data_IF_456290644777
#
_entry.id   IF_456290644777
#
_cell.length_a   1.000
_cell.length_b   1.000
_cell.length_c   1.000
_cell.angle_alpha   90.00
_cell.angle_beta   90.00
_cell.angle_gamma   90.00
#
_symmetry.space_group_name_H-M   'P 1'
#
loop_
_entity.id
_entity.type
_entity.pdbx_description
1 polymer ?
#
# COMPACT_ATOMS: atom_id res chain seq x y z
N UNK A 1 20.64 -13.74 -0.26
CA UNK A 1 18.82 -12.48 -1.17
C UNK A 1 18.85 -11.58 -0.66
N UNK A 2 19.26 -10.59 -0.91
CA UNK A 2 19.25 -8.65 -0.64
C UNK A 2 17.46 -8.88 -0.45
N UNK A 3 17.73 -7.71 0.73
CA UNK A 3 16.02 -8.07 1.02
C UNK A 3 15.54 -5.80 0.27
N UNK A 4 16.38 -5.56 -0.04
CA UNK A 4 16.05 -3.80 -0.67
C UNK A 4 15.26 -4.07 -2.30
N UNK A 5 15.54 -5.67 -2.89
CA UNK A 5 15.76 -6.02 -4.21
C UNK A 5 14.02 -6.35 -4.51
N UNK A 6 13.31 -7.05 -3.19
CA UNK A 6 11.88 -7.35 -3.54
C UNK A 6 11.05 -6.32 -3.21
N UNK A 7 11.06 -5.00 -2.31
CA UNK A 7 10.56 -4.02 -2.21
C UNK A 7 10.67 -3.00 -3.74
N UNK A 8 11.45 -2.74 -3.96
CA UNK A 8 11.95 -2.23 -5.82
C UNK A 8 11.21 -2.78 -6.52
N UNK A 9 11.19 -4.44 -6.72
CA UNK A 9 9.85 -4.30 -7.96
C UNK A 9 8.33 -3.94 -7.18
N UNK A 10 7.97 -4.99 -6.36
CA UNK A 10 6.64 -4.47 -6.27
C UNK A 10 5.85 -3.09 -6.32
N UNK A 11 6.62 -2.30 -5.72
CA UNK A 11 6.29 -1.27 -5.80
C UNK A 11 6.63 -0.12 -7.05
N UNK A 12 7.47 -0.55 -8.02
CA UNK A 12 7.73 -0.47 -9.14
C UNK A 12 6.73 -0.52 -10.11
N UNK A 13 6.06 -1.63 -9.76
CA UNK A 13 4.69 -1.83 -10.97
C UNK A 13 3.53 -0.56 -10.04
N UNK A 14 3.20 -0.55 -9.13
CA UNK A 14 2.14 0.23 -8.40
C UNK A 14 2.80 1.51 -8.91
N UNK A 15 4.08 1.95 -8.44
CA UNK A 15 4.22 3.38 -9.12
C UNK A 15 4.14 3.72 -10.47
N UNK A 16 4.38 2.89 -11.38
CA UNK A 16 4.38 2.63 -13.25
C UNK A 16 2.91 3.29 -12.98
N UNK A 17 1.85 2.43 -12.79
CA UNK A 17 0.66 2.74 -12.47
C UNK A 17 -0.15 3.92 -11.79
N UNK A 18 0.64 4.27 -10.68
CA UNK A 18 0.48 5.61 -9.88
C UNK A 18 0.78 6.49 -10.79
N UNK A 19 1.73 6.91 -11.88
CA UNK A 19 2.27 7.94 -12.56
C UNK A 19 1.93 7.73 -13.55
N UNK A 20 1.29 6.82 -14.03
CA UNK A 20 0.17 6.94 -15.34
C UNK A 20 -0.94 7.45 -15.33
N UNK A 21 -1.45 7.00 -13.67
CA UNK A 21 -2.87 7.44 -13.93
C UNK A 21 -2.65 8.89 -13.71
N UNK A 22 -1.76 8.86 -12.55
CA UNK A 22 -1.05 10.89 -12.16
C UNK A 22 -1.39 12.01 -13.51
N UNK A 23 -0.63 11.32 -14.67
CA UNK A 23 -0.38 11.66 -15.99
C UNK A 23 -2.13 11.92 -16.92
N UNK A 24 -2.64 11.44 -16.74
CA UNK A 24 -4.36 11.32 -17.30
C UNK A 24 -5.21 11.92 -16.47
N UNK A 25 -4.88 12.09 -14.99
CA UNK A 25 -5.87 12.83 -14.13
C UNK A 25 -5.39 14.19 -13.32
N UNK A 26 -4.19 14.43 -13.67
CA UNK A 26 -3.34 16.04 -13.16
C UNK A 26 -3.45 15.55 -11.70
N UNK A 27 -3.82 14.63 -11.00
CA UNK A 27 -3.44 14.69 -9.80
C UNK A 27 -2.32 14.17 -9.55
N UNK A 28 -1.60 14.49 -8.46
CA UNK A 28 -0.34 14.26 -7.89
C UNK A 28 0.03 12.52 -7.82
N UNK A 29 0.97 11.74 -8.06
CA UNK A 29 1.55 10.63 -7.54
C UNK A 29 2.61 10.87 -6.41
N UNK A 30 2.83 9.95 -5.27
CA UNK A 30 3.62 9.89 -4.71
C UNK A 30 3.81 8.58 -4.11
N UNK A 31 5.06 8.06 -4.69
CA UNK A 31 5.20 6.38 -4.56
C UNK A 31 5.56 6.42 -3.32
N UNK A 32 6.52 7.31 -2.47
CA UNK A 32 7.37 7.59 -1.24
C UNK A 32 6.52 7.91 0.09
N UNK A 33 4.93 8.12 -0.15
CA UNK A 33 4.17 8.80 0.70
C UNK A 33 4.04 7.52 2.11
N UNK A 34 3.97 6.35 1.60
CA UNK A 34 3.98 5.10 2.64
C UNK A 34 5.51 4.75 2.63
N UNK A 35 6.29 4.61 3.84
CA UNK A 35 7.33 3.70 4.34
C UNK A 35 7.04 2.47 5.27
N UNK A 36 7.74 1.06 5.09
CA UNK A 36 8.03 0.56 6.00
C UNK A 36 8.63 0.41 6.67
N UNK A 37 8.34 0.79 8.00
CA UNK A 37 9.26 0.79 9.06
C UNK A 37 10.01 0.34 10.03
N UNK A 38 9.60 -1.12 9.73
CA UNK A 38 10.50 -2.56 10.18
C UNK A 38 10.21 -3.36 9.14
N UNK A 39 11.57 -4.49 8.91
CA UNK A 39 11.05 -5.29 8.62
C UNK A 39 9.86 -6.57 8.53
N UNK A 40 9.57 -7.09 7.58
CA UNK A 40 8.46 -8.36 8.01
C UNK A 40 9.00 -9.09 7.14
N UNK A 41 8.40 -10.33 7.95
CA UNK A 41 8.48 -12.05 7.20
C UNK A 41 8.10 -12.10 5.71
N UNK A 42 8.50 -12.77 4.50
CA UNK A 42 7.64 -12.79 3.33
C UNK A 42 5.96 -13.56 3.95
N UNK A 43 5.25 -12.79 2.87
CA UNK A 43 3.76 -13.34 3.28
C UNK A 43 3.18 -14.80 2.77
N UNK A 44 4.22 -15.46 1.63
CA UNK A 44 4.30 -16.47 1.31
C UNK A 44 3.52 -17.64 2.24
N UNK A 45 2.70 -18.15 1.86
CA UNK A 45 2.13 -19.56 3.02
C UNK A 45 1.56 -18.98 4.28
N UNK A 46 1.23 -18.07 4.13
CA UNK A 46 0.91 -17.27 5.80
C UNK A 46 -1.07 -17.01 5.34
N UNK A 47 -2.05 -17.25 5.95
CA UNK A 47 -3.35 -17.36 6.15
C UNK A 47 -3.45 -15.67 6.35
N UNK A 48 -4.64 -15.34 5.77
CA UNK A 48 -5.35 -13.71 6.19
C UNK A 48 -4.86 -13.41 7.75
N UNK A 49 -4.92 -14.15 8.60
CA UNK A 49 -4.82 -13.39 10.00
C UNK A 49 -3.46 -13.00 10.23
N UNK A 50 -2.59 -13.99 9.57
CA UNK A 50 -1.67 -14.09 9.91
C UNK A 50 -0.69 -13.12 9.39
N UNK A 51 -1.10 -12.55 8.30
CA UNK A 51 -1.10 -11.43 7.04
C UNK A 51 -1.03 -9.99 8.03
N UNK A 52 -1.97 -9.76 8.57
CA UNK A 52 -2.65 -8.80 9.06
C UNK A 52 -1.75 -9.00 9.99
N UNK A 53 -1.12 -9.38 10.94
CA UNK A 53 -0.81 -9.42 12.06
C UNK A 53 1.00 -8.85 11.32
N UNK A 54 1.18 -9.75 10.35
CA UNK A 54 2.69 -9.63 10.04
C UNK A 54 2.59 -8.17 9.39
N UNK A 55 2.07 -7.44 8.89
CA UNK A 55 1.72 -5.89 9.00
C UNK A 55 1.95 -4.90 9.85
N UNK A 56 1.27 -5.45 10.86
CA UNK A 56 0.55 -4.60 12.26
C UNK A 56 1.49 -3.62 12.50
N UNK A 57 1.43 -2.54 12.31
CA UNK A 57 2.48 -1.34 12.76
C UNK A 57 3.59 -1.20 11.89
N UNK A 58 3.90 -2.18 11.20
CA UNK A 58 4.76 -2.15 9.90
C UNK A 58 4.78 -0.89 8.90
N UNK A 59 3.60 -0.07 8.41
CA UNK A 59 2.91 0.62 7.09
C UNK A 59 3.21 2.13 8.05
N UNK A 60 3.80 3.19 7.72
CA UNK A 60 3.33 4.36 8.29
C UNK A 60 3.69 5.44 6.90
N UNK A 61 2.94 6.58 7.20
CA UNK A 61 3.27 7.90 6.35
C UNK A 61 4.64 8.18 6.38
N UNK A 62 5.80 8.69 5.50
CA UNK A 62 6.87 9.44 5.78
C UNK A 62 6.93 10.85 6.50
N UNK A 63 7.57 10.74 7.79
CA UNK A 63 7.70 11.86 7.85
C UNK A 63 7.43 13.26 7.17
N UNK A 64 8.18 13.48 6.43
CA UNK A 64 8.07 14.41 5.25
C UNK A 64 6.76 14.95 4.65
N UNK A 65 6.15 13.92 4.64
CA UNK A 65 4.75 13.72 4.19
C UNK A 65 3.87 14.00 4.19
N UNK A 66 3.57 13.87 5.83
CA UNK A 66 2.23 13.92 7.04
C UNK A 66 1.71 15.00 6.57
N UNK A 67 2.22 16.05 6.52
CA UNK A 67 1.03 17.65 6.26
C UNK A 67 0.18 17.41 5.07
N UNK A 68 0.73 16.94 3.57
CA UNK A 68 0.08 15.94 2.19
C UNK A 68 -1.78 15.26 2.81
N UNK A 69 -0.96 14.74 3.73
CA UNK A 69 -1.99 13.38 4.01
C UNK A 69 -3.22 14.06 4.73
N UNK A 70 -3.31 14.57 5.80
CA UNK A 70 -4.06 15.45 6.91
C UNK A 70 -5.05 16.47 5.57
N UNK A 71 -6.25 15.79 6.11
CA UNK A 71 -7.62 16.57 5.28
C UNK A 71 -7.72 15.99 3.86
N UNK A 72 -6.88 15.22 3.79
CA UNK A 72 -6.60 14.84 1.98
C UNK A 72 -7.27 13.80 1.79
N UNK A 73 -7.92 13.04 0.78
CA UNK A 73 -8.72 11.80 -0.40
C UNK A 73 -7.05 11.37 -0.72
N UNK A 74 -6.92 10.18 -0.31
CA UNK A 74 -6.18 9.48 -0.91
C UNK A 74 -6.65 8.30 -1.36
N UNK A 75 -6.12 7.84 -2.88
CA UNK A 75 -6.44 6.55 -3.55
C UNK A 75 -4.74 5.80 -3.64
N UNK A 76 -5.08 4.71 -2.55
CA UNK A 76 -3.85 3.81 -2.98
C UNK A 76 -3.71 2.67 -3.91
N UNK A 77 -2.68 3.12 -4.46
CA UNK A 77 -2.52 1.41 -6.30
C UNK A 77 -1.95 0.50 -5.76
N UNK A 78 -1.88 -0.59 -5.70
CA UNK A 78 -1.64 -2.02 -5.65
C UNK A 78 -1.62 -2.85 -7.01
N UNK A 79 -0.62 -2.91 -7.29
CA UNK A 79 -1.11 -4.07 -8.78
C UNK A 79 -1.88 -5.23 -8.44
N UNK A 80 -1.68 -6.27 -7.12
CA UNK A 80 -2.76 -7.65 -6.78
C UNK A 80 -2.65 -7.40 -5.81
N UNK A 81 -4.24 -7.58 -5.54
CA UNK A 81 -4.64 -7.83 -4.29
C UNK A 81 -4.90 -9.19 -4.40
N UNK A 82 -4.13 -9.76 -2.88
CA UNK A 82 -4.85 -11.18 -1.88
C UNK A 82 -5.70 -11.41 -1.64
N UNK A 83 -5.41 -11.34 -0.01
CA UNK A 83 -5.88 -10.61 0.85
C UNK A 83 -6.37 -9.83 1.07
N UNK A 84 -5.85 -8.73 0.79
CA UNK A 84 -6.23 -6.99 0.99
C UNK A 84 -5.16 -6.92 1.98
N UNK A 85 -4.55 -7.59 3.14
CA UNK A 85 -3.80 -6.95 4.17
C UNK A 85 -2.91 -6.22 3.82
N UNK A 86 -1.96 -6.17 2.53
CA UNK A 86 -1.35 -5.08 2.70
C UNK A 86 -1.98 -3.49 2.41
N UNK A 87 -3.15 -3.70 1.30
CA UNK A 87 -3.81 -2.37 1.47
C UNK A 87 -4.69 -1.88 2.85
N UNK A 88 -5.12 -2.61 3.30
CA UNK A 88 -6.22 -2.56 4.74
C UNK A 88 -4.55 -1.60 5.78
N UNK A 89 -3.69 -2.16 5.87
CA UNK A 89 -2.43 -1.47 6.27
C UNK A 89 -2.09 -0.30 6.23
N UNK A 90 -1.96 -0.10 4.45
CA UNK A 90 -2.04 1.31 4.21
C UNK A 90 -2.99 2.30 4.63
N UNK A 91 -4.08 1.35 4.12
CA UNK A 91 -5.30 2.65 4.45
C UNK A 91 -5.10 3.01 6.14
N UNK A 92 -5.21 2.14 7.12
CA UNK A 92 -4.86 1.99 8.77
C UNK A 92 -3.86 3.58 8.85
N UNK A 93 -2.56 3.46 8.32
CA UNK A 93 -1.72 4.41 8.24
C UNK A 93 -2.17 5.80 7.72
N UNK A 94 -2.71 5.69 6.63
CA UNK A 94 -3.13 6.71 6.09
C UNK A 94 -4.03 7.71 6.94
N UNK A 95 -5.60 7.17 7.22
CA UNK A 95 -6.21 7.41 8.44
C UNK A 95 -5.95 7.93 9.46
N UNK A 96 -4.99 7.13 10.08
CA UNK A 96 -4.36 7.39 11.36
C UNK A 96 -3.86 8.96 11.01
N UNK A 97 -2.90 9.06 10.05
CA UNK A 97 -2.08 10.47 9.74
C UNK A 97 -3.39 11.67 8.59
N UNK A 98 -4.56 11.52 9.58
CA UNK A 98 -5.98 11.96 9.36
C UNK A 98 -6.07 12.02 7.65
N UNK A 99 -5.84 11.71 6.98
CA UNK A 99 -6.83 11.27 5.81
C UNK A 99 -8.48 11.12 5.67
N UNK A 100 -9.10 12.35 5.03
CA UNK A 100 -10.74 12.17 5.32
C UNK A 100 -11.00 11.08 4.13
N UNK A 101 -10.44 10.43 3.13
CA UNK A 101 -10.76 9.31 1.98
C UNK A 101 -9.64 8.29 2.16
N UNK A 102 -10.12 7.18 1.98
CA UNK A 102 -8.85 6.50 0.99
C UNK A 102 -9.74 5.28 0.56
N UNK A 103 -9.78 5.65 -0.73
CA UNK A 103 -9.86 4.31 -1.99
C UNK A 103 -8.89 3.37 -2.16
N UNK A 104 -8.92 2.02 -2.85
CA UNK A 104 -8.17 1.47 -3.19
C UNK A 104 -8.65 0.69 -4.54
N UNK A 105 -7.47 0.85 -5.31
CA UNK A 105 -7.48 0.35 -6.55
C UNK A 105 -6.55 -0.40 -7.45
N UNK A 106 -6.87 -1.65 -7.63
CA UNK A 106 -5.79 -2.45 -8.15
C UNK A 106 -5.60 -2.94 -9.54
N UNK A 107 -5.03 -3.66 -9.99
CA UNK A 107 -4.90 -3.98 -11.32
C UNK A 107 -5.35 -5.73 -11.54
N UNK A 108 -5.10 -6.32 -10.52
CA UNK A 108 -5.96 -7.44 -10.56
C UNK A 108 -6.41 -8.05 -8.92
N UNK A 109 -7.35 -8.50 -8.96
CA UNK A 109 -7.66 -9.62 -7.31
C UNK A 109 -7.76 -10.77 -7.64
N UNK A 110 -6.98 -11.60 -6.76
CA UNK A 110 -6.88 -12.88 -6.66
C UNK A 110 -8.76 -13.45 -5.98
N UNK A 111 -9.28 -13.70 -6.55
CA UNK A 111 -10.21 -14.54 -6.67
C UNK A 111 -10.04 -16.00 -5.58
N UNK A 112 -11.08 -15.82 -4.31
CA UNK A 112 -10.53 -17.23 -3.58
C UNK A 112 -11.85 -17.76 -3.83
N UNK A 113 -12.02 -19.29 -4.40
CA UNK A 113 -13.33 -20.08 -4.19
C UNK A 113 -14.07 -20.01 -3.42
N UNK A 114 -15.20 -19.74 -2.94
CA UNK A 114 -16.33 -20.06 -1.79
C UNK A 114 -16.96 -21.24 -2.20
N UNK A 115 -15.81 -22.26 -1.14
CA UNK A 115 -16.33 -23.43 -0.33
C UNK A 115 -17.60 -24.03 0.14
#
# INVERSE_FOLDING_TARGET
>A
FHPTRLWRRRFNQSALLANALAKRTGKPAVPDLLIRRRATPSQGGLNRRQRIENLRGAIAVRAKRSGAVKGSSVLVIDDVMTTGATVDACAKALKRAGAVHVAVTTLARVVRETT
#
